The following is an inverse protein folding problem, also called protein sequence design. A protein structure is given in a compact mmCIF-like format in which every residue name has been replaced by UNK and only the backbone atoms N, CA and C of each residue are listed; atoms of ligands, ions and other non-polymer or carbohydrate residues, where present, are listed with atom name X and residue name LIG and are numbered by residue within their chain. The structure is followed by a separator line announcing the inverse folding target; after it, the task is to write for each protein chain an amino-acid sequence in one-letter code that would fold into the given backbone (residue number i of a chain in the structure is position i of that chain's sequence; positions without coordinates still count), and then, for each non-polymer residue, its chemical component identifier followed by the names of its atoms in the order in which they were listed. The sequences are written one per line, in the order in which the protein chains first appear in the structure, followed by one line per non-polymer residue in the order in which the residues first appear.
data_IF_424000634299
#
_entry.id   IF_424000634299
#
_cell.length_a   1.000
_cell.length_b   1.000
_cell.length_c   1.000
_cell.angle_alpha   90.00
_cell.angle_beta   90.00
_cell.angle_gamma   90.00
#
_symmetry.space_group_name_H-M   'P 1'
#
loop_
_entity.id
_entity.type
_entity.pdbx_description
1 polymer ?
#
# COMPACT_ATOMS: atom_id res chain seq x y z
N UNK A 1 -7.22 50.81 -23.40
CA UNK A 1 -8.17 49.83 -22.66
C UNK A 1 -8.51 48.33 -22.78
N UNK A 2 -8.67 47.80 -24.43
CA UNK A 2 -8.45 46.22 -24.67
C UNK A 2 -7.50 44.99 -23.72
N UNK A 3 -6.15 46.10 -23.63
CA UNK A 3 -4.90 44.97 -22.99
C UNK A 3 -5.02 44.66 -22.08
N UNK A 4 -6.28 45.72 -20.85
CA UNK A 4 -5.93 45.21 -19.50
C UNK A 4 -7.13 44.32 -19.18
N UNK A 5 -8.00 44.04 -19.89
CA UNK A 5 -8.65 43.39 -20.13
C UNK A 5 -8.52 41.73 -20.32
N UNK A 6 -7.54 41.51 -21.42
CA UNK A 6 -6.48 40.29 -21.55
C UNK A 6 -5.94 39.62 -20.32
N UNK A 7 -5.41 40.74 -19.56
CA UNK A 7 -4.27 40.10 -18.51
C UNK A 7 -4.99 39.59 -17.56
N UNK A 8 -6.13 40.43 -17.00
CA UNK A 8 -7.31 39.97 -15.78
C UNK A 8 -7.84 38.75 -15.90
N UNK A 9 -8.06 38.32 -17.51
CA UNK A 9 -8.56 36.99 -17.83
C UNK A 9 -7.56 36.04 -17.50
N UNK A 10 -6.09 36.16 -17.99
CA UNK A 10 -5.41 35.48 -17.63
C UNK A 10 -4.98 34.86 -16.72
N UNK A 11 -4.90 36.01 -15.58
CA UNK A 11 -5.08 35.73 -14.08
C UNK A 11 -6.19 35.01 -13.63
N UNK A 12 -6.73 35.22 -13.83
CA UNK A 12 -8.29 34.20 -13.46
C UNK A 12 -8.05 32.47 -13.76
N UNK A 13 -7.67 32.38 -14.79
CA UNK A 13 -7.51 30.93 -15.36
C UNK A 13 -6.68 30.16 -14.66
N UNK A 14 -5.33 30.75 -14.06
CA UNK A 14 -4.69 30.05 -13.02
C UNK A 14 -5.06 30.10 -11.44
N UNK A 15 -5.97 30.71 -10.89
CA UNK A 15 -6.35 30.40 -9.33
C UNK A 15 -7.38 29.03 -9.76
N UNK A 16 -7.94 28.47 -11.07
CA UNK A 16 -8.67 27.73 -11.10
C UNK A 16 -7.89 26.28 -11.62
N UNK A 17 -6.99 26.53 -11.23
CA UNK A 17 -5.69 25.02 -11.57
C UNK A 17 -5.51 24.70 -10.40
N UNK A 18 -5.76 25.37 -9.69
CA UNK A 18 -4.78 25.01 -8.26
C UNK A 18 -5.55 23.73 -7.23
N UNK A 19 -7.17 23.65 -7.89
CA UNK A 19 -8.01 22.49 -7.44
C UNK A 19 -7.80 21.26 -7.77
N UNK A 20 -6.90 20.87 -8.42
CA UNK A 20 -6.28 20.00 -9.34
C UNK A 20 -6.20 18.59 -7.96
N UNK A 21 -6.98 18.36 -7.86
CA UNK A 21 -7.36 16.94 -6.88
C UNK A 21 -5.90 16.86 -5.99
N UNK A 22 -5.72 17.16 -5.37
CA UNK A 22 -4.17 16.35 -4.51
C UNK A 22 -4.86 15.45 -3.52
N UNK A 23 -4.69 14.47 -3.82
CA UNK A 23 -5.18 13.62 -3.05
C UNK A 23 -5.03 13.28 -1.57
N UNK A 24 -5.93 13.58 -1.17
CA UNK A 24 -6.30 13.48 0.74
C UNK A 24 -5.30 12.70 1.77
N UNK A 25 -4.14 13.19 2.01
CA UNK A 25 -3.14 12.47 2.84
C UNK A 25 -4.15 12.27 4.69
N UNK A 26 -3.90 10.76 4.75
CA UNK A 26 -4.89 10.42 5.99
C UNK A 26 -3.53 10.37 7.37
N UNK A 27 -2.32 9.95 6.47
CA UNK A 27 -1.24 9.85 8.22
C UNK A 27 -0.30 8.45 6.87
N UNK A 28 0.71 8.56 8.06
CA UNK A 28 1.40 6.87 8.03
C UNK A 28 0.54 5.87 8.69
N UNK A 29 0.82 4.97 8.31
CA UNK A 29 0.41 3.70 9.11
C UNK A 29 1.14 2.77 8.92
N UNK A 30 1.56 1.48 9.70
CA UNK A 30 2.36 0.53 10.12
C UNK A 30 1.32 -0.75 10.44
N UNK A 31 1.54 -1.90 10.24
CA UNK A 31 0.82 -3.00 10.05
C UNK A 31 1.78 -4.00 10.27
N UNK A 32 1.89 -4.99 11.45
CA UNK A 32 2.02 -6.11 11.34
C UNK A 32 1.44 -7.18 10.98
N UNK A 33 2.05 -8.17 9.76
CA UNK A 33 1.74 -9.46 9.66
C UNK A 33 2.31 -10.58 10.41
N UNK A 34 1.13 -11.40 10.33
CA UNK A 34 1.04 -12.80 11.22
C UNK A 34 0.91 -13.90 10.61
N UNK A 35 1.67 -15.07 10.69
CA UNK A 35 1.07 -15.89 10.12
C UNK A 35 -0.27 -16.93 10.45
N UNK A 36 -0.34 -18.24 9.98
CA UNK A 36 -1.40 -18.66 10.47
C UNK A 36 -1.45 -19.72 12.04
N UNK A 37 -0.10 -19.30 12.45
CA UNK A 37 0.04 -20.04 13.92
C UNK A 37 0.86 -18.71 14.53
N UNK A 38 0.74 -17.48 14.18
CA UNK A 38 0.44 -16.49 14.83
C UNK A 38 1.70 -15.64 15.19
N UNK A 39 2.54 -16.09 14.57
CA UNK A 39 4.34 -15.78 14.37
C UNK A 39 4.45 -14.36 13.45
N UNK A 40 4.86 -13.35 13.74
CA UNK A 40 5.36 -12.10 13.24
C UNK A 40 6.07 -12.77 12.01
N UNK A 41 5.62 -11.85 10.82
CA UNK A 41 6.44 -12.22 9.38
C UNK A 41 7.10 -10.74 9.43
N UNK A 42 6.69 -10.27 8.42
CA UNK A 42 6.86 -8.92 7.94
C UNK A 42 5.70 -7.76 8.57
N UNK A 43 6.44 -6.39 8.35
CA UNK A 43 6.27 -5.22 8.59
C UNK A 43 5.67 -4.03 7.17
N UNK A 44 4.36 -4.07 7.27
CA UNK A 44 4.17 -2.66 6.37
C UNK A 44 4.35 -1.68 6.65
N UNK A 45 4.74 -0.33 5.92
CA UNK A 45 4.02 0.68 6.48
C UNK A 45 4.35 1.66 5.64
N UNK A 46 3.28 2.00 5.42
CA UNK A 46 2.14 3.53 4.25
C UNK A 46 2.00 4.51 4.44
N UNK A 47 2.27 5.49 3.69
CA UNK A 47 1.23 6.81 3.57
C UNK A 47 -0.01 6.23 2.79
N UNK A 48 -0.82 6.63 3.77
CA UNK A 48 -2.65 6.51 2.99
C UNK A 48 -2.94 7.84 2.12
N UNK A 49 -3.61 7.95 1.28
CA UNK A 49 -4.23 8.80 0.14
C UNK A 49 -5.83 8.64 -0.52
N UNK A 50 -6.68 8.89 0.03
CA UNK A 50 -7.75 9.27 -0.51
C UNK A 50 -8.02 10.01 -1.69
N UNK A 51 -8.41 8.92 -2.54
CA UNK A 51 -8.67 9.39 -4.36
C UNK A 51 -10.38 10.02 -3.92
N UNK A 52 -10.74 10.91 -5.62
CA UNK A 52 -12.12 10.98 -5.30
C UNK A 52 -12.79 9.58 -5.62
N UNK A 53 -13.87 9.56 -4.97
CA UNK A 53 -14.43 8.30 -5.12
C UNK A 53 -14.33 7.40 -3.83
N UNK A 54 -13.45 7.54 -2.86
CA UNK A 54 -13.72 7.31 -1.54
C UNK A 54 -12.33 6.25 -1.74
N UNK A 55 -11.98 5.66 -2.80
CA UNK A 55 -11.02 4.64 -2.64
C UNK A 55 -9.41 5.07 -1.63
N UNK A 56 -8.68 3.77 -1.28
CA UNK A 56 -7.23 5.00 -0.62
C UNK A 56 -6.56 4.32 -1.20
N UNK A 57 -5.27 4.61 -1.33
CA UNK A 57 -4.04 4.07 -2.28
C UNK A 57 -3.03 4.71 -1.12
N UNK A 58 -2.04 2.85 -1.33
CA UNK A 58 -1.01 3.21 -0.24
C UNK A 58 0.29 3.06 -1.15
N UNK A 59 0.96 3.87 -0.48
CA UNK A 59 2.31 4.29 -1.18
C UNK A 59 3.68 3.78 0.27
N UNK A 60 4.30 2.73 -0.24
CA UNK A 60 5.66 2.65 0.71
C UNK A 60 6.34 1.75 0.98
N UNK A 61 6.44 1.11 1.69
CA UNK A 61 7.19 -0.20 1.92
C UNK A 61 6.83 -1.31 2.51
N UNK A 62 7.55 -2.82 2.82
CA UNK A 62 7.49 -3.92 3.63
C UNK A 62 9.33 -4.02 4.33
N UNK A 63 8.94 -4.35 5.53
CA UNK A 63 9.93 -4.89 6.09
C UNK A 63 10.27 -6.52 6.47
N UNK A 64 10.90 -7.23 5.72
CA UNK A 64 11.27 -8.63 5.91
C UNK A 64 12.40 -8.97 6.85
N UNK A 65 12.39 -8.20 7.66
CA UNK A 65 13.53 -8.14 8.71
C UNK A 65 15.01 -8.68 8.00
N UNK A 66 15.31 -9.65 7.97
CA UNK A 66 17.02 -9.60 7.72
C UNK A 66 17.03 -10.31 6.06
N UNK A 67 16.02 -9.77 5.51
CA UNK A 67 16.07 -9.76 4.07
C UNK A 67 16.44 -8.24 3.72
N UNK A 68 15.47 -7.49 4.37
CA UNK A 68 15.77 -5.83 4.47
C UNK A 68 14.60 -5.54 3.94
N UNK A 69 14.30 -4.17 3.62
CA UNK A 69 13.11 -2.78 3.13
C UNK A 69 13.06 -3.36 1.57
N UNK A 70 12.01 -3.80 1.24
CA UNK A 70 11.40 -3.19 -0.70
C UNK A 70 10.50 -2.48 -0.56
N UNK A 71 10.12 -1.99 -1.47
CA UNK A 71 9.18 -1.16 -2.02
C UNK A 71 7.86 -1.70 -2.01
N UNK A 72 6.48 -1.45 -1.79
CA UNK A 72 5.05 -2.18 -1.82
C UNK A 72 4.84 -0.41 -2.17
N UNK A 73 3.39 -1.07 -2.49
CA UNK A 73 2.00 -0.32 -2.80
C UNK A 73 1.13 -1.31 -2.73
N UNK A 74 -0.14 -0.40 -2.68
CA UNK A 74 -1.60 -0.79 -2.79
C UNK A 74 -2.98 -0.27 -3.10
N UNK A 75 -3.98 -0.29 -2.56
CA UNK A 75 -5.10 0.10 -2.77
C UNK A 75 -6.42 -0.19 -1.43
N UNK A 76 -6.63 0.37 -1.02
CA UNK A 76 -7.80 0.08 -0.01
C UNK A 76 -8.99 0.56 -0.47
N UNK A 77 -10.20 -0.04 0.03
CA UNK A 77 -11.78 0.42 -0.27
C UNK A 77 -12.86 0.13 1.01
N UNK A 78 -13.30 1.40 1.70
CA UNK A 78 -14.14 0.93 3.05
C UNK A 78 -15.37 0.19 2.03
N UNK A 79 -16.08 -0.72 2.21
CA UNK A 79 -16.97 -1.69 2.72
C UNK A 79 -17.70 -1.78 3.83
N UNK A 80 -19.25 -1.00 4.02
CA UNK A 80 -19.90 -1.19 5.14
C UNK A 80 -18.62 -1.19 6.57
N UNK A 81 -18.50 -2.01 7.19
CA UNK A 81 -17.90 -1.75 8.77
C UNK A 81 -16.42 -2.24 8.50
N UNK A 82 -16.25 -2.81 7.54
CA UNK A 82 -14.87 -3.26 7.01
C UNK A 82 -13.73 -2.46 5.66
N UNK A 83 -12.22 -3.05 6.03
CA UNK A 83 -11.82 -2.26 4.90
C UNK A 83 -10.87 -3.16 3.68
N UNK A 84 -11.43 -3.15 2.59
CA UNK A 84 -11.06 -4.04 1.71
C UNK A 84 -9.51 -3.44 1.21
N UNK A 85 -8.48 -4.64 1.39
CA UNK A 85 -6.90 -3.74 1.05
C UNK A 85 -6.23 -4.97 0.23
N UNK A 86 -5.65 -4.30 -0.98
CA UNK A 86 -5.06 -5.07 -1.68
C UNK A 86 -3.50 -4.48 -1.85
N UNK A 87 -2.30 -5.01 -1.17
CA UNK A 87 -0.91 -5.00 -1.31
C UNK A 87 -0.29 -5.37 -2.54
N UNK A 88 0.24 -4.76 -3.09
CA UNK A 88 1.78 -5.43 -4.11
C UNK A 88 3.21 -5.40 -3.82
N UNK A 89 3.69 -6.24 -3.53
CA UNK A 89 5.37 -6.36 -3.31
C UNK A 89 5.90 -7.27 -3.92
N UNK A 90 7.00 -6.96 -4.31
CA UNK A 90 8.47 -8.09 -4.80
C UNK A 90 9.37 -7.73 -4.02
N UNK A 91 10.39 -8.92 -4.06
CA UNK A 91 11.75 -8.80 -3.66
C UNK A 91 12.74 -9.79 -4.33
N UNK A 92 13.80 -9.42 -3.84
CA UNK A 92 15.23 -10.51 -4.08
C UNK A 92 15.88 -10.79 -3.14
N UNK A 93 16.02 -11.94 -2.68
CA UNK A 93 16.85 -12.48 -1.69
C UNK A 93 17.84 -13.18 -1.78
N UNK A 94 19.15 -12.28 -1.97
CA UNK A 94 20.60 -12.62 -2.53
C UNK A 94 20.84 -13.64 -1.80
N UNK A 95 20.83 -14.34 -0.89
CA UNK A 95 21.35 -15.38 -0.08
C UNK A 95 21.05 -16.91 -0.87
N UNK A 96 19.73 -17.03 -1.42
CA UNK A 96 19.05 -17.50 -1.85
C UNK A 96 18.77 -17.48 -3.89
N UNK A 97 19.24 -16.72 -4.31
CA UNK A 97 18.79 -16.27 -5.56
C UNK A 97 17.28 -16.20 -5.38
N UNK A 98 16.39 -16.22 -4.89
CA UNK A 98 15.38 -16.34 -4.97
C UNK A 98 14.09 -15.10 -5.22
N UNK A 99 14.37 -14.84 -5.98
CA UNK A 99 13.10 -13.17 -6.70
C UNK A 99 11.62 -13.93 -6.39
N UNK A 100 11.02 -13.30 -5.57
CA UNK A 100 8.73 -13.08 -5.52
C UNK A 100 8.54 -11.99 -5.80
N UNK A 101 6.95 -12.39 -6.10
CA UNK A 101 6.18 -11.48 -6.36
C UNK A 101 4.91 -11.57 -5.52
N UNK A 102 4.45 -10.41 -4.97
CA UNK A 102 2.91 -11.04 -3.86
C UNK A 102 1.84 -10.27 -4.33
N UNK A 103 0.68 -11.03 -4.45
CA UNK A 103 -0.63 -10.31 -4.00
C UNK A 103 -1.32 -10.51 -2.94
N UNK A 104 -1.27 -9.38 -1.85
CA UNK A 104 -1.46 -9.83 -0.58
C UNK A 104 -2.85 -8.94 -0.76
N UNK A 105 -4.02 -9.60 0.03
CA UNK A 105 -5.29 -9.47 0.44
C UNK A 105 -5.90 -9.33 1.82
N UNK A 106 -6.09 -8.13 2.28
CA UNK A 106 -6.76 -8.70 3.97
C UNK A 106 -8.16 -8.04 3.65
N UNK A 107 -9.00 -8.03 4.76
CA UNK A 107 -9.89 -7.53 5.42
C UNK A 107 -9.95 -7.21 7.09
N UNK A 108 -10.06 -5.90 6.86
CA UNK A 108 -9.62 -5.12 8.03
C UNK A 108 -11.02 -4.44 8.98
N UNK A 109 -11.09 -4.73 9.70
CA UNK A 109 -12.15 -4.34 10.80
C UNK A 109 -11.46 -2.38 10.80
N UNK A 110 -13.03 -1.59 10.59
CA UNK A 110 -12.57 -0.42 10.20
C UNK A 110 -12.25 0.42 11.34
N UNK A 111 -12.70 0.36 12.79
CA UNK A 111 -12.06 0.64 13.87
C UNK A 111 -10.83 0.14 14.63
N UNK A 112 -10.54 -0.74 14.67
CA UNK A 112 -8.98 -1.40 14.53
C UNK A 112 -8.40 -1.12 13.91
N UNK A 113 -8.28 -1.18 12.13
CA UNK A 113 -7.49 -1.20 11.15
C UNK A 113 -6.80 -2.90 11.41
N UNK A 114 -7.30 -3.73 12.00
CA UNK A 114 -6.60 -4.83 12.07
C UNK A 114 -7.78 -5.92 11.35
N UNK A 115 -7.06 -7.27 11.41
CA UNK A 115 -8.16 -8.68 10.22
C UNK A 115 -7.10 -9.41 9.48
N UNK A 116 -7.70 -10.27 8.67
CA UNK A 116 -7.23 -11.49 8.40
C UNK A 116 -6.79 -11.03 6.88
N UNK A 117 -5.63 -11.87 6.57
CA UNK A 117 -5.42 -11.81 5.29
C UNK A 117 -4.94 -12.95 4.47
N UNK A 118 -4.90 -13.26 2.69
CA UNK A 118 -4.37 -14.40 2.37
C UNK A 118 -3.47 -13.83 1.19
N UNK A 119 -2.25 -14.34 0.69
CA UNK A 119 -1.75 -13.42 -0.15
C UNK A 119 -1.02 -14.77 -1.53
N UNK A 120 -1.04 -14.99 -2.91
CA UNK A 120 -0.63 -15.33 -3.70
C UNK A 120 0.77 -14.81 -4.06
N UNK A 121 1.61 -15.94 -4.21
CA UNK A 121 3.06 -15.92 -4.31
C UNK A 121 3.36 -16.18 -5.45
N UNK A 122 4.33 -15.63 -6.45
CA UNK A 122 5.07 -16.05 -7.29
C UNK A 122 6.72 -16.18 -7.07
N UNK A 123 7.31 -17.19 -6.68
CA UNK A 123 8.63 -17.45 -6.23
C UNK A 123 9.20 -18.22 -7.02
N UNK A 124 10.90 -17.68 -7.18
CA UNK A 124 11.67 -18.83 -8.06
C UNK A 124 12.91 -18.89 -7.59
N UNK A 125 13.80 -20.02 -7.08
CA UNK A 125 14.83 -20.27 -6.26
C UNK A 125 15.91 -19.90 -6.94
N UNK A 126 15.92 -20.56 -8.31
CA UNK A 126 16.83 -20.71 -9.41
C UNK A 126 16.49 -19.68 -10.58
N UNK A 127 15.67 -18.76 -10.57
CA UNK A 127 15.46 -18.20 -11.81
C UNK A 127 14.99 -18.94 -12.97
N UNK A 128 14.91 -20.36 -12.88
CA UNK A 128 13.72 -21.56 -13.97
C UNK A 128 12.89 -22.27 -13.26
N UNK A 129 12.60 -21.90 -12.27
CA UNK A 129 11.48 -23.02 -12.07
C UNK A 129 10.78 -21.83 -11.11
N UNK A 130 9.13 -21.39 -11.68
CA UNK A 130 8.46 -20.71 -11.16
C UNK A 130 7.26 -21.26 -10.11
N UNK A 131 7.36 -21.46 -8.76
CA UNK A 131 6.31 -22.19 -8.27
C UNK A 131 5.20 -20.80 -7.51
N UNK A 132 3.67 -21.47 -7.24
CA UNK A 132 2.53 -20.54 -6.76
C UNK A 132 2.87 -20.62 -5.06
N UNK A 133 3.10 -19.91 -4.61
CA UNK A 133 2.43 -20.07 -2.77
C UNK A 133 1.53 -19.58 -2.43
N UNK A 134 0.44 -19.98 -1.71
CA UNK A 134 -0.79 -19.47 -0.99
C UNK A 134 -0.35 -19.39 0.68
N UNK A 135 -0.42 -17.87 0.89
CA UNK A 135 -0.50 -18.10 2.53
C UNK A 135 -1.48 -17.35 3.28
N UNK A 136 -1.68 -17.04 4.35
CA UNK A 136 -2.65 -16.60 5.34
C UNK A 136 -2.25 -16.45 6.57
N UNK A 137 -2.89 -15.45 7.31
CA UNK A 137 -3.41 -15.06 8.80
C UNK A 137 -3.47 -14.18 9.23
N UNK A 138 -3.35 -13.39 10.17
CA UNK A 138 -3.62 -12.66 10.71
C UNK A 138 -2.46 -10.91 10.46
N UNK A 139 -2.87 -9.88 10.62
CA UNK A 139 -2.60 -8.63 10.12
C UNK A 139 -3.06 -7.70 11.47
N UNK A 140 -2.70 -6.76 11.68
CA UNK A 140 -2.55 -5.86 13.20
C UNK A 140 -2.04 -4.57 12.73
N UNK A 141 -2.75 -3.38 13.12
CA UNK A 141 -2.13 -2.19 13.17
C UNK A 141 -0.92 -1.70 14.30
N UNK A 142 0.17 -1.63 14.16
CA UNK A 142 0.75 -1.10 14.79
C UNK A 142 1.32 0.57 15.08
N UNK A 143 2.39 0.98 16.11
CA UNK A 143 2.80 2.38 15.93
C UNK A 143 4.32 1.89 14.87
N UNK A 144 4.47 2.88 13.95
CA UNK A 144 5.60 3.25 12.63
C UNK A 144 6.42 3.07 13.89
N UNK A 145 7.48 2.61 13.94
CA UNK A 145 8.86 2.75 14.41
C UNK A 145 10.08 3.58 13.40
N UNK A 146 10.61 4.49 13.98
CA UNK A 146 11.33 6.13 13.19
C UNK A 146 12.38 5.30 13.17
#
# INVERSE_FOLDING_TARGET
MKKQLILLLLTGMLAIAANAMADKFHGNFCWQVFNSEGQPYWIYQFGVYEKEGGHLVLYGSVDYGANGISASHGNAVIVGSNIKMTIVSSDYEDSDGEVWSETFTALLNRSTLSGEWNALSLETQDGRNVRTVFQKGSISLITCQS
#
